data_IF_666261061274
#
_entry.id   IF_666261061274
#
_cell.length_a   1.000
_cell.length_b   1.000
_cell.length_c   1.000
_cell.angle_alpha   90.00
_cell.angle_beta   90.00
_cell.angle_gamma   90.00
#
_symmetry.space_group_name_H-M   'P 1'
#
loop_
_entity.id
_entity.type
_entity.pdbx_description
1 polymer ?
#
# COMPACT_ATOMS: atom_id res chain seq x y z
N UNK A 1 -5.66 -19.48 16.45
CA UNK A 1 -4.83 -19.79 17.11
C UNK A 1 -3.26 -19.02 16.98
N UNK A 2 -2.68 -19.56 17.77
CA UNK A 2 -1.08 -19.30 17.28
C UNK A 2 -0.91 -19.49 15.59
N UNK A 3 -1.36 -20.51 15.17
CA UNK A 3 -0.95 -20.62 14.12
C UNK A 3 -1.67 -19.37 12.55
N UNK A 4 -2.82 -19.05 13.08
CA UNK A 4 -3.07 -17.74 12.51
C UNK A 4 -2.60 -16.90 12.65
N UNK A 5 -1.73 -16.67 13.46
CA UNK A 5 -0.68 -15.73 14.41
C UNK A 5 0.19 -15.37 13.45
N UNK A 6 0.63 -16.70 13.62
CA UNK A 6 1.90 -17.01 12.36
C UNK A 6 1.89 -16.38 11.14
N UNK A 7 1.01 -16.77 10.65
CA UNK A 7 0.59 -16.65 9.03
C UNK A 7 0.19 -14.75 8.94
N UNK A 8 -0.32 -14.36 9.89
CA UNK A 8 -0.37 -13.04 9.75
C UNK A 8 0.68 -12.71 9.57
N UNK A 9 1.50 -12.65 10.76
CA UNK A 9 2.75 -11.95 10.77
C UNK A 9 4.03 -12.29 9.86
N UNK A 10 3.41 -13.51 8.98
CA UNK A 10 4.66 -13.53 8.20
C UNK A 10 3.89 -12.89 6.62
N UNK A 11 2.45 -13.06 6.86
CA UNK A 11 1.96 -12.19 5.37
C UNK A 11 2.07 -10.49 5.46
N UNK A 12 2.14 -10.07 6.95
CA UNK A 12 2.38 -8.47 7.18
C UNK A 12 4.09 -8.41 6.63
N UNK A 13 4.90 -9.25 7.44
CA UNK A 13 5.99 -9.12 7.10
C UNK A 13 6.62 -9.18 5.28
N UNK A 14 5.69 -9.86 4.66
CA UNK A 14 6.12 -9.53 3.47
C UNK A 14 5.33 -8.27 2.61
N UNK A 15 4.29 -8.14 3.27
CA UNK A 15 3.79 -6.61 2.49
C UNK A 15 4.85 -5.78 3.16
N UNK A 16 4.99 -5.23 3.90
CA UNK A 16 6.44 -4.32 4.95
C UNK A 16 7.24 -4.53 3.45
N UNK A 17 7.92 -5.36 3.62
CA UNK A 17 9.36 -5.65 2.87
C UNK A 17 8.59 -5.44 1.52
N UNK A 18 7.35 -5.46 1.09
CA UNK A 18 7.10 -5.33 -0.63
C UNK A 18 6.96 -4.03 -0.47
N UNK A 19 6.29 -3.20 0.24
CA UNK A 19 6.27 -1.38 0.46
C UNK A 19 8.08 -0.82 0.57
N UNK A 20 8.46 -1.78 1.20
CA UNK A 20 10.03 -0.72 1.44
C UNK A 20 10.20 -0.96 0.67
N UNK A 21 10.62 -1.93 -0.73
CA UNK A 21 10.98 -1.50 -1.83
C UNK A 21 10.51 -0.67 -2.82
N UNK A 22 9.24 -0.30 -2.38
CA UNK A 22 8.64 1.00 -3.39
C UNK A 22 9.66 2.33 -3.50
N UNK A 23 9.57 2.63 -4.65
CA UNK A 23 10.64 4.24 -4.92
C UNK A 23 9.73 5.09 -3.85
N UNK A 24 10.63 5.87 -3.28
CA UNK A 24 9.59 6.71 -2.03
C UNK A 24 8.84 7.43 -2.10
N UNK A 25 8.32 8.29 -3.55
CA UNK A 25 7.43 8.50 -3.96
C UNK A 25 6.45 8.08 -3.88
N UNK A 26 6.07 6.86 -4.53
CA UNK A 26 5.21 6.34 -4.42
C UNK A 26 4.96 5.17 -2.84
N UNK A 27 6.14 4.87 -2.44
CA UNK A 27 5.75 4.78 -1.25
C UNK A 27 5.07 6.25 -0.17
N UNK A 28 5.52 7.25 -0.03
CA UNK A 28 4.90 7.74 0.93
C UNK A 28 3.38 8.34 0.55
N UNK A 29 2.87 8.55 -0.64
CA UNK A 29 1.84 8.49 -1.08
C UNK A 29 0.89 7.43 -0.83
N UNK A 30 1.59 6.04 -0.94
CA UNK A 30 0.64 4.69 -0.81
C UNK A 30 0.60 4.73 1.14
N UNK A 31 1.62 5.15 1.63
CA UNK A 31 1.54 5.30 3.24
C UNK A 31 0.69 6.16 3.53
N UNK A 32 0.80 7.41 3.36
CA UNK A 32 0.03 8.64 3.75
C UNK A 32 -1.72 7.93 4.04
N UNK A 33 -1.46 7.68 2.24
CA UNK A 33 -3.05 7.36 2.38
C UNK A 33 -4.23 5.65 2.98
N UNK A 34 -2.76 4.74 3.10
CA UNK A 34 -3.22 3.84 3.60
C UNK A 34 -3.37 3.47 5.15
N UNK A 35 -1.83 4.13 5.54
CA UNK A 35 -1.87 3.97 7.10
C UNK A 35 -2.26 5.58 7.69
N UNK A 36 -2.78 6.74 7.19
CA UNK A 36 -2.74 7.38 7.74
C UNK A 36 -4.20 8.25 7.73
N UNK A 37 -4.78 7.42 6.55
CA UNK A 37 -6.15 7.98 6.42
C UNK A 37 -6.75 9.04 5.69
N UNK A 38 -5.47 9.36 5.24
CA UNK A 38 -5.47 10.91 4.46
C UNK A 38 -6.38 10.73 3.08
N UNK A 39 -7.07 11.59 2.51
CA UNK A 39 -7.32 12.13 1.32
C UNK A 39 -6.77 12.20 0.41
N UNK A 40 -6.91 12.22 -1.20
CA UNK A 40 -6.13 12.34 -1.99
C UNK A 40 -6.30 13.47 -2.09
N UNK A 41 -6.69 14.73 -1.81
CA UNK A 41 -6.88 16.01 -1.70
C UNK A 41 -5.57 16.69 -1.11
N UNK A 42 -5.96 15.74 0.48
CA UNK A 42 -5.25 16.12 1.83
C UNK A 42 -3.62 15.82 1.39
N UNK A 43 -2.94 14.33 0.86
CA UNK A 43 -1.80 14.29 0.61
C UNK A 43 -0.99 15.30 -0.60
N UNK A 44 -2.10 15.29 -1.57
CA UNK A 44 -1.63 16.27 -2.58
C UNK A 44 -1.41 17.75 -1.82
N UNK A 45 -1.85 18.68 -1.12
CA UNK A 45 -1.79 19.68 -0.35
C UNK A 45 -0.75 19.42 -0.09
N UNK A 46 -0.54 18.49 1.23
CA UNK A 46 1.44 18.04 2.24
C UNK A 46 2.32 17.72 1.20
N UNK A 47 2.18 16.81 0.28
CA UNK A 47 2.82 16.77 -0.55
C UNK A 47 3.11 17.73 -1.73
N UNK A 48 2.35 18.91 -1.72
CA UNK A 48 2.45 20.03 -2.63
C UNK A 48 2.37 19.85 -4.59
N UNK A 49 1.52 18.43 -4.65
CA UNK A 49 1.74 17.74 -6.01
C UNK A 49 0.05 18.42 -6.22
N UNK A 50 -0.49 17.44 -7.88
CA UNK A 50 -1.88 17.37 -7.87
C UNK A 50 -2.38 16.02 -7.33
N UNK A 51 -3.90 16.18 -6.76
CA UNK A 51 -4.43 14.81 -6.40
C UNK A 51 -4.74 13.84 -7.79
N UNK A 52 -4.53 14.07 -9.23
CA UNK A 52 -4.46 13.41 -10.11
C UNK A 52 -3.09 12.65 -9.94
N UNK A 53 -1.65 13.73 -9.38
CA UNK A 53 -0.54 12.82 -9.58
C UNK A 53 -0.36 12.16 -8.09
N UNK A 54 -1.30 12.42 -6.61
CA UNK A 54 -1.50 11.50 -5.73
C UNK A 54 -2.40 10.06 -6.25
N UNK A 55 -3.19 10.25 -7.09
CA UNK A 55 -3.24 8.37 -7.68
C UNK A 55 -2.87 8.01 -8.23
N UNK A 56 -2.13 8.64 -9.52
CA UNK A 56 -1.01 8.19 -10.58
C UNK A 56 -0.17 7.07 -9.48
N UNK A 57 0.58 7.68 -8.36
CA UNK A 57 1.50 7.51 -7.41
C UNK A 57 0.88 6.29 -6.39
N UNK A 58 0.04 6.17 -6.35
CA UNK A 58 -1.10 4.84 -5.30
C UNK A 58 -1.21 4.04 -6.01
N UNK A 59 -1.68 4.47 -7.43
CA UNK A 59 -1.65 3.35 -8.60
C UNK A 59 -0.59 2.46 -8.48
N UNK A 60 0.00 3.32 -9.09
CA UNK A 60 1.83 2.18 -8.95
C UNK A 60 2.30 1.85 -7.97
N UNK A 61 2.13 2.10 -6.95
CA UNK A 61 2.50 1.28 -5.65
C UNK A 61 1.51 0.02 -5.87
N UNK A 62 0.19 0.75 -5.93
CA UNK A 62 -0.50 -0.99 -5.75
C UNK A 62 -0.07 -2.03 -6.87
N UNK A 63 0.29 -1.65 -7.79
CA UNK A 63 0.69 -2.34 -9.41
C UNK A 63 1.57 -2.97 -9.00
N UNK A 64 2.91 -2.80 -8.29
CA UNK A 64 4.24 -3.10 -7.67
C UNK A 64 3.69 -4.31 -6.68
N UNK A 65 3.01 -3.62 -5.68
CA UNK A 65 2.58 -4.44 -4.65
C UNK A 65 1.86 -5.72 -5.20
N UNK A 66 0.96 -5.78 -6.28
CA UNK A 66 0.29 -6.69 -6.13
C UNK A 66 1.28 -7.87 -7.42
N UNK A 67 2.57 -7.26 -7.83
CA UNK A 67 3.47 -7.92 -8.86
C UNK A 67 4.34 -8.98 -7.91
N UNK A 68 4.66 -7.86 -7.03
CA UNK A 68 5.85 -8.90 -5.42
C UNK A 68 4.88 -9.71 -4.73
N UNK A 69 3.87 -9.59 -4.73
CA UNK A 69 3.36 -10.21 -3.72
C UNK A 69 1.62 -11.27 -4.53
N UNK A 70 2.28 -11.87 -5.75
CA UNK A 70 1.39 -12.07 -6.55
C UNK A 70 0.60 -13.68 -5.51
N UNK A 71 1.67 -14.33 -4.86
CA UNK A 71 0.92 -15.66 -4.59
C UNK A 71 0.15 -15.29 -3.17
N UNK A 72 0.21 -13.91 -2.71
CA UNK A 72 -0.99 -13.76 -1.35
C UNK A 72 -1.89 -12.97 -2.08
N UNK A 73 -2.42 -12.98 -3.69
CA UNK A 73 -3.55 -12.25 -3.83
C UNK A 73 -5.04 -12.30 -3.33
N UNK A 74 -5.42 -13.09 -2.80
CA UNK A 74 -6.61 -13.44 -2.32
C UNK A 74 -6.55 -12.80 -1.09
N UNK A 75 -5.24 -13.22 -0.62
CA UNK A 75 -5.09 -12.00 0.74
C UNK A 75 -5.17 -10.96 1.01
N UNK A 76 -4.81 -10.33 -0.06
CA UNK A 76 -4.16 -8.73 -0.57
C UNK A 76 -5.65 -8.44 -1.04
N UNK A 77 -6.57 -9.22 -1.35
CA UNK A 77 -7.90 -7.90 -1.60
C UNK A 77 -8.53 -7.82 -0.31
N UNK A 78 -8.43 -8.32 0.41
CA UNK A 78 -9.01 -7.70 1.90
C UNK A 78 -8.28 -6.56 2.06
N UNK A 79 -6.69 -6.92 2.15
CA UNK A 79 -5.80 -5.70 2.30
C UNK A 79 -5.84 -4.22 1.72
N UNK A 80 -6.42 -4.33 0.43
CA UNK A 80 -6.02 -3.11 -0.35
C UNK A 80 -7.80 -2.99 -0.93
N UNK A 81 -8.94 -3.95 -0.86
CA UNK A 81 -9.91 -3.78 -1.36
C UNK A 81 -10.51 -1.73 -1.55
N UNK A 82 -11.24 -1.65 -2.16
CA UNK A 82 -11.51 -0.11 -2.19
C UNK A 82 -12.58 -0.25 -1.55
N UNK A 83 -12.72 1.22 -0.78
CA UNK A 83 -13.37 1.41 0.28
C UNK A 83 -15.05 1.42 0.01
#
# INVERSE_FOLDING_TARGET
GSEMCIRDRELTQKIEKAILNLPESYRVAFEMHRFQNKTYQEIAEELNISSKTVDYRIQQALKQLRKELKDYLPLLLFFFAPK
#
